data_IF_839564655851
#
_entry.id   IF_839564655851
#
_cell.length_a   1.000
_cell.length_b   1.000
_cell.length_c   1.000
_cell.angle_alpha   90.00
_cell.angle_beta   90.00
_cell.angle_gamma   90.00
#
_symmetry.space_group_name_H-M   'P 1'
#
loop_
_entity.id
_entity.type
_entity.pdbx_description
1 polymer ?
#
# COMPACT_ATOMS: atom_id res chain seq x y z
N UNK A 1 4.47 10.72 -14.36
CA UNK A 1 2.40 10.58 -14.19
C UNK A 1 2.47 9.17 -14.65
N UNK A 2 2.41 8.59 -13.25
CA UNK A 2 2.26 6.99 -13.63
C UNK A 2 0.50 7.05 -14.19
N UNK A 3 0.39 6.13 -14.61
CA UNK A 3 -1.25 5.58 -15.85
C UNK A 3 -1.52 4.49 -14.66
N UNK A 4 -2.00 4.62 -13.33
CA UNK A 4 -2.06 3.90 -12.58
C UNK A 4 -3.46 2.63 -13.49
N UNK A 5 -3.19 1.62 -14.06
CA UNK A 5 -3.72 0.63 -14.66
C UNK A 5 -4.41 -0.38 -13.89
N UNK A 6 -5.15 -0.84 -13.26
CA UNK A 6 -5.98 -1.33 -12.52
C UNK A 6 -6.04 -3.06 -12.21
N UNK A 7 -4.49 -2.89 -12.33
CA UNK A 7 -3.97 -4.62 -12.05
C UNK A 7 -3.16 -4.50 -10.31
N UNK A 8 -3.06 -5.74 -9.99
CA UNK A 8 -2.65 -5.92 -8.47
C UNK A 8 -1.31 -5.23 -8.24
N UNK A 9 -0.21 -5.09 -9.50
CA UNK A 9 1.00 -4.36 -9.63
C UNK A 9 0.28 -2.98 -8.93
N UNK A 10 -0.31 -2.50 -8.76
CA UNK A 10 -0.33 -0.81 -8.16
C UNK A 10 -0.03 -0.62 -7.09
N UNK A 11 -0.39 -1.58 -6.22
CA UNK A 11 -0.46 -1.08 -4.79
C UNK A 11 0.71 -0.89 -4.50
N UNK A 12 1.99 -2.16 -4.65
CA UNK A 12 3.55 -2.31 -4.18
C UNK A 12 4.11 -1.50 -4.68
N UNK A 13 3.97 -0.17 -6.49
CA UNK A 13 4.25 0.60 -6.98
C UNK A 13 4.15 1.57 -5.98
N UNK A 14 2.75 1.77 -5.93
CA UNK A 14 2.54 3.27 -5.26
C UNK A 14 3.24 3.39 -3.70
N UNK A 15 3.18 2.20 -3.20
CA UNK A 15 3.52 2.16 -1.39
C UNK A 15 4.85 2.34 -1.49
N UNK A 16 5.63 1.51 -2.65
CA UNK A 16 7.33 1.79 -2.47
C UNK A 16 7.67 3.21 -2.96
N UNK A 17 7.02 4.25 -4.08
CA UNK A 17 7.16 5.61 -4.31
C UNK A 17 6.93 6.55 -2.98
N UNK A 18 5.73 6.10 -2.51
CA UNK A 18 5.96 6.83 -0.92
C UNK A 18 7.00 6.41 0.10
N UNK A 19 7.26 5.22 -0.01
CA UNK A 19 8.54 4.68 0.87
C UNK A 19 9.93 5.81 0.15
N UNK A 20 10.04 5.64 -0.99
CA UNK A 20 11.77 6.69 -1.92
C UNK A 20 11.00 7.74 -1.50
N UNK A 21 10.03 8.15 -1.41
CA UNK A 21 9.94 10.37 -0.97
C UNK A 21 9.86 10.49 0.63
N UNK A 22 10.24 9.48 1.33
CA UNK A 22 10.56 9.37 2.61
C UNK A 22 9.32 8.73 3.62
N UNK A 23 8.44 8.65 3.15
CA UNK A 23 7.46 7.83 4.15
C UNK A 23 7.92 6.65 4.51
N UNK A 24 8.60 6.76 5.34
CA UNK A 24 9.66 5.13 6.49
C UNK A 24 9.10 4.82 6.70
N UNK A 25 8.06 4.89 7.81
CA UNK A 25 7.21 4.00 9.07
C UNK A 25 6.01 4.41 8.74
N UNK A 26 4.96 3.81 8.25
CA UNK A 26 3.23 3.78 8.64
C UNK A 26 2.97 2.94 9.64
N UNK A 27 2.07 3.35 10.75
CA UNK A 27 2.04 2.54 12.13
C UNK A 27 0.68 1.97 11.26
N UNK A 28 -0.45 2.38 10.63
CA UNK A 28 -1.73 1.99 10.14
C UNK A 28 -1.84 2.39 8.98
N UNK A 29 -3.20 1.37 8.05
CA UNK A 29 -4.16 1.43 6.99
C UNK A 29 -4.71 1.15 7.36
N UNK A 30 -5.62 1.82 6.64
CA UNK A 30 -7.14 1.94 6.53
C UNK A 30 -7.58 1.96 5.35
N UNK A 31 -8.47 0.59 4.31
CA UNK A 31 -8.70 1.01 2.90
C UNK A 31 -9.87 -0.41 3.00
N UNK A 32 -10.98 0.40 1.76
CA UNK A 32 -12.37 0.12 1.45
C UNK A 32 -12.25 -1.82 0.96
N UNK A 33 -11.29 -2.56 1.16
CA UNK A 33 -11.09 -4.01 0.82
C UNK A 33 -10.62 -4.22 -0.82
N UNK A 34 -10.13 -3.29 -1.44
CA UNK A 34 -9.63 -3.27 -2.51
C UNK A 34 -8.63 -4.72 -2.90
N UNK A 35 -8.83 -5.51 -3.90
CA UNK A 35 -7.83 -6.15 -4.14
C UNK A 35 -6.13 -6.28 -4.04
N UNK A 36 -5.35 -7.22 -3.18
CA UNK A 36 -3.98 -7.17 -3.17
C UNK A 36 -3.06 -6.39 -2.56
N UNK A 37 -3.93 -5.23 -1.70
CA UNK A 37 -3.34 -3.80 -0.58
C UNK A 37 -2.75 -4.60 0.38
N UNK A 38 -3.70 -5.66 0.89
CA UNK A 38 -2.90 -6.17 1.95
C UNK A 38 -1.58 -6.82 1.94
N UNK A 39 -1.55 -7.50 0.69
CA UNK A 39 -0.35 -8.05 0.42
C UNK A 39 0.73 -6.79 -0.22
N UNK A 40 0.41 -6.18 -0.38
CA UNK A 40 1.95 -5.03 -0.91
C UNK A 40 1.61 -3.95 0.39
N UNK A 41 1.02 -4.07 1.66
CA UNK A 41 1.24 -3.28 2.69
C UNK A 41 2.51 -4.13 3.89
N UNK A 42 1.95 -5.47 3.53
CA UNK A 42 2.82 -6.49 4.51
C UNK A 42 4.28 -6.70 3.78
N UNK A 43 4.45 -6.04 2.26
CA UNK A 43 5.65 -6.68 1.82
C UNK A 43 6.53 -4.86 1.82
N UNK A 44 5.86 -3.93 1.69
CA UNK A 44 6.51 -2.49 2.01
C UNK A 44 6.94 -1.91 3.18
N UNK A 45 5.71 -2.22 4.25
CA UNK A 45 5.35 -1.52 5.36
C UNK A 45 5.44 -3.08 6.56
N UNK A 46 6.53 -3.51 6.74
CA UNK A 46 6.13 -4.95 7.25
C UNK A 46 5.76 -4.85 8.93
N UNK A 47 6.08 -3.50 9.50
CA UNK A 47 5.33 -3.28 10.97
C UNK A 47 4.13 -2.72 11.02
N UNK A 48 3.47 -2.19 9.90
CA UNK A 48 2.27 -1.72 9.65
C UNK A 48 1.16 -2.74 10.53
N UNK A 49 0.05 -2.25 11.16
CA UNK A 49 -1.14 -2.88 11.48
C UNK A 49 -2.07 -2.28 10.46
N UNK A 50 -3.34 -3.12 9.70
CA UNK A 50 -4.24 -2.57 8.94
C UNK A 50 -5.76 -2.71 9.44
N UNK A 51 -6.72 -2.11 9.01
CA UNK A 51 -8.23 -2.39 9.26
C UNK A 51 -8.76 -1.86 8.03
N UNK A 52 -9.90 -3.03 7.68
CA UNK A 52 -10.68 -2.54 6.70
C UNK A 52 -12.01 -1.69 6.83
N UNK A 53 -12.57 -1.28 6.65
CA UNK A 53 -13.63 -0.49 6.20
C UNK A 53 -14.45 -0.83 5.39
N UNK A 54 -15.92 -1.47 6.09
CA UNK A 54 -17.00 -1.77 5.04
C UNK A 54 -17.63 -0.77 5.33
#
# INVERSE_FOLDING_TARGET
MLLLQPNRHVWNELLIELKERGVEEVLFFIFDGLKGIVTAIEQVYTKSKYQLVI
#
